data_IF_354647770070
#
_entry.id   IF_354647770070
#
_cell.length_a   1.000
_cell.length_b   1.000
_cell.length_c   1.000
_cell.angle_alpha   90.00
_cell.angle_beta   90.00
_cell.angle_gamma   90.00
#
_symmetry.space_group_name_H-M   'P 1'
#
loop_
_entity.id
_entity.type
_entity.pdbx_description
1 polymer ?
#
# COMPACT_ATOMS: atom_id res chain seq x y z
N UNK A 1 -17.09 17.52 5.95
CA UNK A 1 -15.75 17.37 4.90
C UNK A 1 -15.95 16.96 3.83
N UNK A 2 -15.78 17.94 2.60
CA UNK A 2 -16.45 17.02 1.26
C UNK A 2 -15.40 16.33 0.75
N UNK A 3 -15.36 15.42 0.76
CA UNK A 3 -14.79 14.26 0.20
C UNK A 3 -14.23 14.69 -1.61
N UNK A 4 -13.16 14.97 -2.13
CA UNK A 4 -13.14 15.87 -3.26
C UNK A 4 -12.59 14.86 -4.24
N UNK A 5 -12.69 13.54 -3.53
CA UNK A 5 -12.66 12.15 -4.98
C UNK A 5 -13.78 11.06 -4.31
N UNK A 6 -14.57 11.87 -5.35
CA UNK A 6 -16.08 11.07 -5.72
C UNK A 6 -15.91 10.17 -7.12
N UNK A 7 -16.25 8.67 -7.19
CA UNK A 7 -16.69 8.11 -8.07
C UNK A 7 -18.28 8.11 -8.33
N UNK A 8 -18.69 8.66 -9.01
CA UNK A 8 -20.14 8.80 -9.44
C UNK A 8 -20.77 7.09 -9.73
N UNK A 9 -21.46 6.78 -8.74
CA UNK A 9 -22.54 5.51 -8.87
C UNK A 9 -21.26 4.48 -8.68
N UNK A 10 -20.69 4.65 -7.53
CA UNK A 10 -19.52 3.84 -7.33
C UNK A 10 -20.48 2.17 -6.46
N UNK A 11 -21.89 2.55 -6.04
CA UNK A 11 -22.69 1.48 -5.78
C UNK A 11 -22.91 0.62 -6.55
N UNK A 12 -23.43 1.31 -7.95
CA UNK A 12 -23.21 0.36 -9.05
C UNK A 12 -22.30 -0.33 -9.52
N UNK A 13 -21.15 -0.59 -8.68
CA UNK A 13 -20.12 -1.29 -9.21
C UNK A 13 -19.82 -2.77 -8.24
N UNK A 14 -19.07 -3.81 -9.25
CA UNK A 14 -18.93 -4.90 -8.18
C UNK A 14 -17.75 -4.53 -8.19
N UNK A 15 -17.11 -4.05 -6.66
CA UNK A 15 -15.47 -3.61 -6.32
C UNK A 15 -14.93 -4.98 -5.97
N UNK A 16 -13.95 -5.18 -6.36
CA UNK A 16 -12.61 -5.93 -6.48
C UNK A 16 -12.03 -5.14 -5.39
N UNK A 17 -11.25 -5.26 -3.99
CA UNK A 17 -9.96 -5.04 -3.70
C UNK A 17 -9.03 -6.00 -3.88
N UNK A 18 -8.08 -5.82 -4.39
CA UNK A 18 -6.80 -6.42 -4.50
C UNK A 18 -5.44 -6.81 -3.71
N UNK A 19 -6.17 -6.92 -2.60
CA UNK A 19 -5.03 -6.70 -1.44
C UNK A 19 -5.87 -7.94 -0.67
N UNK A 20 -4.96 -8.32 0.14
CA UNK A 20 -5.16 -9.65 1.09
C UNK A 20 -4.59 -8.72 2.56
N UNK A 21 -4.29 -7.06 2.86
CA UNK A 21 -3.80 -6.46 4.18
C UNK A 21 -5.65 -6.55 4.68
N UNK A 22 -5.22 -7.12 5.91
CA UNK A 22 -6.40 -6.84 6.83
C UNK A 22 -7.01 -5.45 6.89
N UNK A 23 -5.66 -4.60 7.23
CA UNK A 23 -5.71 -2.97 7.29
C UNK A 23 -6.86 -2.20 6.24
N UNK A 24 -6.30 -2.62 4.64
CA UNK A 24 -7.34 -1.91 3.92
C UNK A 24 -8.15 -2.67 3.47
N UNK A 25 -8.46 -3.84 4.16
CA UNK A 25 -9.84 -4.22 4.22
C UNK A 25 -10.92 -3.54 5.23
N UNK A 26 -10.33 -3.35 6.29
CA UNK A 26 -10.88 -2.43 7.82
C UNK A 26 -11.20 -1.02 6.86
N UNK A 27 -10.21 -0.32 6.76
CA UNK A 27 -10.45 1.03 5.80
C UNK A 27 -11.47 0.90 4.94
N UNK A 28 -11.65 0.08 3.94
CA UNK A 28 -12.73 -0.21 2.55
C UNK A 28 -14.40 -0.37 3.01
N UNK A 29 -14.41 -0.83 3.99
CA UNK A 29 -15.01 -1.73 4.82
C UNK A 29 -16.07 -0.47 5.68
N UNK A 30 -15.23 0.58 6.30
CA UNK A 30 -15.86 1.30 7.16
C UNK A 30 -16.26 2.70 6.28
N UNK A 31 -15.85 2.21 4.89
CA UNK A 31 -16.93 3.45 3.86
C UNK A 31 -18.22 2.90 3.18
N UNK A 32 -18.62 1.87 3.92
CA UNK A 32 -19.91 1.27 3.85
C UNK A 32 -20.23 0.65 2.38
N UNK A 33 -18.67 0.10 1.97
CA UNK A 33 -19.43 -0.47 0.50
C UNK A 33 -18.92 -1.79 0.51
N UNK A 34 -19.83 -2.66 -0.26
CA UNK A 34 -19.28 -3.94 -0.35
C UNK A 34 -18.73 -3.54 -1.33
N UNK A 35 -17.86 -4.78 -0.82
CA UNK A 35 -16.66 -5.33 -2.01
C UNK A 35 -16.21 -6.82 -1.64
N UNK A 36 -15.40 -7.13 -2.63
CA UNK A 36 -14.96 -8.77 -2.69
C UNK A 36 -13.22 -8.89 -2.79
N UNK A 37 -13.00 -9.29 -2.28
CA UNK A 37 -11.22 -9.66 -2.62
C UNK A 37 -11.00 -11.05 -3.65
N UNK A 38 -9.78 -10.35 -4.22
CA UNK A 38 -9.22 -11.23 -5.40
C UNK A 38 -7.78 -10.31 -5.51
N UNK A 39 -6.97 -11.37 -6.00
CA UNK A 39 -5.79 -10.72 -5.93
C UNK A 39 -5.13 -11.46 -6.78
N UNK A 40 -4.18 -10.74 -7.37
CA UNK A 40 -3.21 -11.43 -8.73
C UNK A 40 -1.82 -11.20 -8.71
N UNK A 41 -1.28 -12.74 -8.65
CA UNK A 41 0.41 -12.47 -8.39
C UNK A 41 0.82 -11.52 -9.61
N UNK A 42 1.77 -10.66 -9.96
CA UNK A 42 2.72 -9.44 -10.33
C UNK A 42 3.90 -9.30 -9.97
N UNK A 43 5.07 -9.42 -10.73
CA UNK A 43 6.11 -9.20 -10.23
C UNK A 43 6.04 -7.83 -9.94
N UNK A 44 6.80 -7.22 -8.13
CA UNK A 44 6.96 -6.09 -7.97
C UNK A 44 8.03 -5.48 -8.47
N UNK A 45 8.40 -5.72 -9.48
CA UNK A 45 9.90 -5.16 -10.30
C UNK A 45 9.57 -3.33 -10.70
N UNK A 46 10.15 -2.84 -10.69
CA UNK A 46 10.22 -0.93 -11.23
C UNK A 46 11.53 -0.73 -11.96
N UNK A 47 11.60 0.14 -12.55
CA UNK A 47 12.63 1.21 -12.87
C UNK A 47 13.28 1.60 -12.42
N UNK A 48 14.73 1.49 -11.99
CA UNK A 48 15.28 2.25 -11.03
C UNK A 48 15.63 3.69 -10.86
N UNK A 49 15.14 4.10 -12.20
CA UNK A 49 14.81 5.59 -11.96
C UNK A 49 13.67 6.25 -11.34
N UNK A 50 12.36 5.59 -11.17
CA UNK A 50 11.59 6.08 -10.34
C UNK A 50 12.22 6.38 -8.58
N UNK A 51 11.43 7.58 -8.79
CA UNK A 51 10.95 8.14 -6.85
C UNK A 51 9.93 7.62 -6.28
N UNK A 52 10.27 7.64 -5.30
CA UNK A 52 9.43 6.98 -4.24
C UNK A 52 7.94 6.85 -4.37
N UNK A 53 7.19 8.18 -4.81
CA UNK A 53 5.98 8.46 -5.38
C UNK A 53 5.32 8.00 -6.69
N UNK A 54 6.27 7.98 -7.41
CA UNK A 54 6.43 6.94 -8.88
C UNK A 54 6.71 5.60 -8.80
N UNK A 55 7.33 4.96 -7.67
CA UNK A 55 7.33 3.57 -7.55
C UNK A 55 6.09 3.05 -7.31
N UNK A 56 5.09 3.54 -5.95
CA UNK A 56 4.03 3.20 -5.78
C UNK A 56 2.73 3.40 -6.68
N UNK A 57 2.79 4.54 -7.71
CA UNK A 57 1.96 4.63 -8.29
C UNK A 57 2.25 3.24 -9.88
N UNK A 58 3.40 3.02 -10.10
CA UNK A 58 3.16 2.44 -10.97
C UNK A 58 3.69 0.93 -10.94
N UNK A 59 3.22 0.67 -9.29
CA UNK A 59 3.01 -1.03 -8.71
C UNK A 59 1.37 -1.10 -8.85
N UNK A 60 0.90 -0.42 -8.08
CA UNK A 60 -0.77 -0.15 -8.21
C UNK A 60 -1.12 0.07 -9.85
N UNK A 61 -0.65 0.16 -10.36
CA UNK A 61 -0.84 0.56 -11.79
C UNK A 61 -0.93 -1.27 -12.72
N UNK A 62 0.64 -1.36 -12.26
CA UNK A 62 0.89 -2.62 -12.64
C UNK A 62 -0.01 -3.72 -12.29
N UNK A 63 -0.41 -3.69 -11.18
CA UNK A 63 -1.55 -4.44 -10.36
C UNK A 63 -2.84 -4.19 -10.97
N UNK A 64 -3.32 -3.69 -10.88
CA UNK A 64 -4.87 -3.11 -11.69
C UNK A 64 -4.81 -3.20 -13.41
N UNK A 65 -3.59 -3.38 -14.43
CA UNK A 65 -3.24 -3.73 -15.60
C UNK A 65 -3.39 -5.35 -15.38
N UNK A 66 -3.70 -6.53 -14.40
CA UNK A 66 -3.12 -7.61 -14.61
C UNK A 66 -4.80 -8.26 -14.65
N UNK A 67 -5.63 -7.23 -14.06
CA UNK A 67 -6.91 -7.59 -14.04
C UNK A 67 -7.58 -7.44 -15.71
N UNK A 68 -8.72 -8.53 -15.87
CA UNK A 68 -9.54 -8.79 -16.60
C UNK A 68 -11.20 -8.55 -16.69
N UNK A 69 -11.13 -7.31 -16.90
CA UNK A 69 -12.52 -6.85 -16.17
C UNK A 69 -13.99 -6.67 -16.87
N UNK A 70 -14.81 -6.89 -16.73
CA UNK A 70 -16.18 -6.31 -17.67
C UNK A 70 -16.67 -5.07 -16.74
N UNK A 71 -17.56 -4.96 -17.43
CA UNK A 71 -18.22 -3.71 -17.57
C UNK A 71 -18.74 -3.02 -15.97
N UNK A 72 -19.13 -4.36 -15.16
CA UNK A 72 -19.63 -3.61 -13.83
C UNK A 72 -18.38 -3.45 -13.06
N UNK A 73 -17.38 -4.30 -13.22
CA UNK A 73 -16.37 -4.15 -12.02
C UNK A 73 -15.57 -2.88 -11.79
N UNK A 74 -15.45 -3.05 -10.72
CA UNK A 74 -14.31 -1.75 -10.72
C UNK A 74 -13.40 -2.14 -9.61
N UNK A 75 -12.48 -2.07 -9.89
CA UNK A 75 -10.83 -2.51 -8.98
C UNK A 75 -10.02 -1.46 -8.59
N UNK A 76 -9.69 -2.03 -6.98
CA UNK A 76 -9.08 -0.81 -6.18
C UNK A 76 -8.05 -1.40 -5.74
N UNK A 77 -6.50 -1.24 -6.34
CA UNK A 77 -5.35 -1.22 -6.20
C UNK A 77 -4.73 -0.80 -5.09
N UNK A 78 -3.67 -0.87 -4.47
CA UNK A 78 -2.83 -0.36 -3.76
C UNK A 78 -1.11 -1.12 -3.63
N UNK A 79 -0.74 0.20 -3.31
CA UNK A 79 1.06 -0.28 -2.96
C UNK A 79 1.41 0.41 -2.09
N UNK A 80 2.24 0.26 -0.73
CA UNK A 80 2.94 0.98 0.08
C UNK A 80 4.19 0.83 0.05
N UNK A 81 5.15 1.46 -0.02
CA UNK A 81 6.58 0.98 0.32
C UNK A 81 7.29 2.40 1.61
N UNK A 82 8.27 1.71 2.31
CA UNK A 82 8.88 2.44 3.79
C UNK A 82 9.94 2.88 2.54
N UNK A 83 10.29 4.50 2.94
CA UNK A 83 11.21 5.41 2.48
C UNK A 83 12.12 5.92 3.34
N UNK A 84 13.08 6.03 3.14
CA UNK A 84 14.42 6.45 3.97
C UNK A 84 15.51 6.73 3.72
N UNK A 85 16.21 7.87 4.33
CA UNK A 85 17.46 8.25 3.76
C UNK A 85 17.72 8.41 2.24
N UNK A 86 16.82 8.82 1.30
CA UNK A 86 16.58 8.20 0.06
C UNK A 86 16.43 7.15 -0.54
N UNK A 87 16.22 5.94 0.25
CA UNK A 87 16.41 4.80 -0.29
C UNK A 87 15.20 4.07 0.38
N UNK A 88 14.69 2.79 -0.88
CA UNK A 88 13.87 1.86 -0.05
C UNK A 88 14.33 1.20 0.74
N UNK A 89 12.83 0.72 1.44
CA UNK A 89 13.26 -0.09 2.84
C UNK A 89 12.20 -1.44 2.48
N UNK A 90 12.43 -2.47 1.62
CA UNK A 90 11.48 -3.45 1.53
C UNK A 90 10.86 -4.15 2.82
N UNK A 91 10.39 -5.02 2.93
CA UNK A 91 10.12 -6.33 3.64
C UNK A 91 11.24 -6.96 3.76
N UNK A 92 11.15 -6.86 5.37
CA UNK A 92 12.33 -7.75 6.01
C UNK A 92 12.27 -9.03 5.57
N UNK A 93 13.63 -10.04 5.08
CA UNK A 93 13.90 -11.27 4.83
C UNK A 93 13.50 -11.98 6.16
N UNK A 94 13.83 -11.70 7.57
CA UNK A 94 13.78 -12.68 8.27
C UNK A 94 13.92 -11.64 9.28
N UNK A 95 13.75 -12.55 10.67
CA UNK A 95 13.61 -11.25 12.00
C UNK A 95 15.38 -10.74 12.28
N UNK A 96 16.14 -10.89 11.95
CA UNK A 96 17.48 -9.98 12.04
C UNK A 96 17.78 -9.25 11.17
N UNK A 97 17.11 -8.99 9.88
CA UNK A 97 16.43 -7.76 9.11
C UNK A 97 15.59 -6.91 9.32
N UNK A 98 14.31 -7.93 10.22
CA UNK A 98 13.52 -7.13 10.70
C UNK A 98 14.61 -6.11 11.94
N UNK A 99 15.25 -6.55 12.41
CA UNK A 99 15.60 -5.60 13.61
C UNK A 99 15.97 -4.66 13.40
N UNK A 100 16.98 -4.75 12.45
CA UNK A 100 18.25 -3.89 11.67
C UNK A 100 17.46 -2.72 10.56
N UNK A 101 16.55 -3.08 10.46
CA UNK A 101 15.38 -2.06 10.11
C UNK A 101 14.84 -1.14 11.02
N UNK A 102 14.08 -1.78 12.19
CA UNK A 102 13.96 -0.97 13.38
C UNK A 102 14.55 -0.14 13.69
N UNK A 103 15.98 -1.01 13.86
CA UNK A 103 17.13 0.04 14.60
C UNK A 103 17.41 1.27 13.41
N UNK A 104 17.51 1.20 12.30
CA UNK A 104 17.83 1.99 12.05
C UNK A 104 16.51 3.26 11.66
N UNK A 105 15.35 2.92 12.01
CA UNK A 105 14.23 3.71 11.80
C UNK A 105 14.08 4.17 13.70
N UNK A 106 14.30 3.69 14.43
CA UNK A 106 14.28 4.12 15.80
C UNK A 106 15.04 6.01 15.95
N UNK A 107 14.15 6.48 16.68
CA UNK A 107 14.06 7.82 16.53
C UNK A 107 14.59 8.84 15.07
N UNK A 108 14.27 7.93 14.32
CA UNK A 108 14.29 9.13 12.92
C UNK A 108 12.75 9.34 13.12
N UNK A 109 12.70 10.04 11.70
CA UNK A 109 11.34 10.64 10.36
C UNK A 109 11.75 9.84 9.55
N UNK A 110 10.77 8.91 8.79
CA UNK A 110 11.20 8.22 7.88
C UNK A 110 9.65 8.84 7.21
N UNK A 111 9.58 7.97 5.79
CA UNK A 111 8.58 8.62 4.87
C UNK A 111 7.61 7.20 4.49
N UNK A 112 6.25 7.30 4.12
CA UNK A 112 5.35 6.05 3.95
C UNK A 112 4.52 6.60 3.00
N UNK A 113 5.21 6.23 1.50
CA UNK A 113 4.14 6.42 0.00
C UNK A 113 3.18 5.01 0.20
N UNK A 114 2.23 5.70 -0.25
CA UNK A 114 1.17 4.79 -0.54
C UNK A 114 0.48 5.22 -1.61
N UNK A 115 0.02 4.17 -3.00
CA UNK A 115 0.32 3.96 -4.41
C UNK A 115 -1.26 3.33 -3.96
N UNK A 116 -2.26 4.25 -4.76
CA UNK A 116 -3.46 3.51 -5.13
C UNK A 116 -4.58 3.57 -6.50
N UNK A 117 -5.01 2.62 -6.97
CA UNK A 117 -5.07 2.75 -8.33
C UNK A 117 -6.63 2.46 -8.28
N UNK A 118 -7.76 3.02 -9.19
CA UNK A 118 -9.16 2.52 -9.16
C UNK A 118 -9.26 2.64 -10.69
N UNK A 119 -9.88 1.10 -11.27
CA UNK A 119 -9.79 1.35 -12.69
C UNK A 119 -11.03 0.39 -13.25
N UNK A 120 -11.69 1.05 -14.29
CA UNK A 120 -12.56 0.62 -14.26
C UNK A 120 -12.33 0.09 -16.04
N UNK A 121 -13.39 -0.88 -16.88
CA UNK A 121 -13.03 -0.29 -18.18
C UNK A 121 -12.81 0.62 -18.91
N UNK A 122 -13.41 1.56 -18.54
CA UNK A 122 -13.40 2.96 -19.26
C UNK A 122 -12.27 3.83 -18.93
N UNK A 123 -11.97 3.23 -17.67
CA UNK A 123 -11.21 4.96 -17.02
C UNK A 123 -10.13 4.23 -15.85
N UNK A 124 -8.92 5.06 -15.78
CA UNK A 124 -8.01 4.52 -14.98
C UNK A 124 -7.61 5.76 -14.04
N UNK A 125 -7.81 5.78 -12.52
CA UNK A 125 -7.35 6.35 -11.93
C UNK A 125 -5.98 6.14 -11.14
N UNK A 126 -4.82 6.64 -10.86
CA UNK A 126 -3.54 6.55 -10.35
C UNK A 126 -3.49 7.82 -9.36
N UNK A 127 -3.14 7.25 -8.08
CA UNK A 127 -2.37 8.35 -7.40
C UNK A 127 -1.64 8.17 -6.26
N UNK A 128 -0.76 8.83 -5.29
CA UNK A 128 -0.05 8.25 -4.42
C UNK A 128 -0.98 9.28 -3.25
N UNK A 129 -0.04 9.07 -2.18
CA UNK A 129 -0.46 9.41 -0.59
C UNK A 129 0.84 9.64 0.28
N UNK A 130 1.89 10.62 0.50
CA UNK A 130 2.63 10.24 1.42
C UNK A 130 2.70 10.38 2.65
N UNK A 131 3.12 10.34 3.54
CA UNK A 131 3.43 10.32 4.84
C UNK A 131 4.34 10.62 5.91
N UNK A 132 4.78 11.14 6.85
CA UNK A 132 5.90 11.11 7.24
C UNK A 132 5.94 10.19 8.87
N UNK A 133 6.35 9.61 9.14
CA UNK A 133 6.52 8.77 10.71
C UNK A 133 7.78 9.11 11.27
N UNK A 134 7.04 9.59 12.70
CA UNK A 134 8.83 9.47 13.58
C UNK A 134 8.47 8.72 14.46
N UNK A 135 9.52 7.84 14.58
CA UNK A 135 9.22 7.11 15.43
C UNK A 135 10.14 7.39 17.01
N UNK A 136 9.52 6.82 17.89
CA UNK A 136 10.29 7.32 18.72
C UNK A 136 11.43 6.06 19.43
N UNK A 137 12.65 6.91 20.12
CA UNK A 137 14.22 5.73 20.61
C UNK A 137 12.99 4.59 21.11
N UNK A 138 13.99 3.53 20.51
CA UNK A 138 13.51 2.30 20.43
C UNK A 138 14.48 1.26 21.49
N UNK A 139 14.41 0.91 22.53
CA UNK A 139 15.65 -0.22 23.21
C UNK A 139 15.31 -1.34 22.08
N UNK A 140 16.41 -1.91 22.64
CA UNK A 140 16.83 -3.58 21.92
C UNK A 140 15.46 -3.98 22.06
N UNK A 141 15.27 -4.04 23.63
CA UNK A 141 13.97 -4.80 24.24
C UNK A 141 12.65 -4.71 23.50
N UNK A 142 12.51 -3.36 23.58
CA UNK A 142 11.40 -3.22 22.58
C UNK A 142 10.86 -3.33 21.37
N UNK A 143 12.11 -3.41 20.56
CA UNK A 143 12.59 -3.74 18.90
C UNK A 143 12.07 -5.83 18.82
N UNK A 144 12.80 -5.94 20.09
CA UNK A 144 12.44 -7.90 19.97
C UNK A 144 11.08 -7.59 20.50
N UNK A 145 10.76 -7.23 21.39
CA UNK A 145 9.05 -7.72 21.97
C UNK A 145 8.42 -7.04 20.31
N UNK A 146 8.52 -6.43 20.02
CA UNK A 146 7.92 -6.15 18.48
C UNK A 146 7.92 -7.34 17.20
N UNK A 147 9.13 -7.76 17.39
CA UNK A 147 9.36 -9.19 16.49
C UNK A 147 8.58 -10.14 16.59
N UNK A 148 9.00 -10.23 17.54
CA UNK A 148 8.36 -11.32 18.02
C UNK A 148 6.56 -11.49 18.52
N UNK A 149 6.08 -10.49 18.25
CA UNK A 149 4.55 -10.45 18.58
C UNK A 149 4.04 -10.44 16.85
N UNK A 150 4.94 -9.66 16.80
CA UNK A 150 3.84 -9.22 15.39
C UNK A 150 4.78 -9.93 13.88
N UNK A 151 5.43 -10.75 14.01
CA UNK A 151 6.10 -11.30 13.19
C UNK A 151 6.66 -10.74 11.64
N UNK A 152 6.94 -9.47 11.71
CA UNK A 152 7.07 -8.66 10.44
C UNK A 152 8.18 -9.57 9.08
#
# INVERSE_FOLDING_TARGET
>A
MENHFKIKNIETYDIVLASQSPRRKELLAKLGLDFSIQTVDVEEDFPATLQANEIVEFLAKKKADAFTLNSKQLVITADTIVWYNDQLLGKPKNAKHAKEMLQQLSGHTHEVFTGVGITTIEKQRIFSVRSEVTFASLSDDEINHYIDKYCP
#
